data_IF_831103747388
#
_entry.id   IF_831103747388
#
_cell.length_a   1.000
_cell.length_b   1.000
_cell.length_c   1.000
_cell.angle_alpha   90.00
_cell.angle_beta   90.00
_cell.angle_gamma   90.00
#
_symmetry.space_group_name_H-M   'P 1'
#
loop_
_entity.id
_entity.type
_entity.pdbx_description
1 polymer ?
#
# COMPACT_ATOMS: atom_id res chain seq x y z
N UNK A 1 -6.71 -4.06 -6.36
CA UNK A 1 -5.49 -3.26 -6.08
C UNK A 1 -4.94 -1.84 -7.16
N UNK A 2 -3.93 -2.40 -7.56
CA UNK A 2 -3.56 -1.92 -9.22
C UNK A 2 -2.90 -3.33 -10.29
N UNK A 3 -3.93 -3.03 -11.47
CA UNK A 3 -3.24 -3.70 -12.27
C UNK A 3 -1.96 -2.95 -13.05
N UNK A 4 -1.63 -3.80 -13.86
CA UNK A 4 -0.70 -2.97 -15.11
C UNK A 4 -0.94 -1.29 -14.97
N UNK A 5 -0.35 -0.58 -14.68
CA UNK A 5 -0.35 1.29 -14.92
C UNK A 5 0.64 1.74 -15.23
N UNK A 6 0.72 2.24 -16.42
CA UNK A 6 1.36 3.09 -16.96
C UNK A 6 1.12 4.44 -16.78
N UNK A 7 1.98 5.61 -16.06
CA UNK A 7 1.63 6.78 -15.35
C UNK A 7 2.93 7.90 -16.21
N UNK A 8 2.31 8.91 -16.62
CA UNK A 8 2.99 10.24 -17.19
C UNK A 8 3.14 11.22 -16.52
N UNK A 9 2.31 11.51 -15.79
CA UNK A 9 2.28 13.07 -14.97
C UNK A 9 2.47 12.37 -13.14
N UNK A 10 2.70 13.26 -12.52
CA UNK A 10 2.55 13.82 -11.11
C UNK A 10 1.31 13.14 -10.64
N UNK A 11 0.88 12.01 -9.76
CA UNK A 11 -1.01 11.76 -9.86
C UNK A 11 -0.49 11.13 -8.22
N UNK A 12 -1.86 11.68 -7.69
CA UNK A 12 -2.22 10.76 -6.50
C UNK A 12 -3.49 10.20 -6.49
N UNK A 13 -3.55 8.52 -6.81
CA UNK A 13 -4.52 8.00 -7.21
C UNK A 13 -5.07 6.84 -6.41
N UNK A 14 -5.94 6.44 -6.25
CA UNK A 14 -6.33 5.15 -5.85
C UNK A 14 -6.71 3.97 -6.53
N UNK A 15 -6.11 2.78 -6.04
CA UNK A 15 -6.47 1.14 -7.01
C UNK A 15 -8.04 0.70 -6.63
N UNK A 16 -8.16 0.02 -7.31
CA UNK A 16 -9.50 -0.43 -7.34
C UNK A 16 -9.69 -1.10 -5.68
N UNK A 17 -10.61 -1.28 -5.15
CA UNK A 17 -10.98 -1.45 -3.95
C UNK A 17 -11.50 -2.97 -3.85
N UNK A 18 -10.84 -3.96 -2.97
CA UNK A 18 -10.97 -5.43 -2.94
C UNK A 18 -12.39 -5.40 -1.72
N UNK A 19 -13.20 -5.73 -1.56
CA UNK A 19 -14.52 -5.99 -0.87
C UNK A 19 -14.39 -7.20 -0.71
N UNK A 20 -15.31 -7.35 0.70
CA UNK A 20 -15.06 -9.10 1.06
C UNK A 20 -13.86 -9.41 2.20
N UNK A 21 -12.74 -8.61 2.59
CA UNK A 21 -11.68 -8.92 3.25
C UNK A 21 -12.10 -8.70 4.77
N UNK A 22 -13.30 -8.56 5.39
CA UNK A 22 -13.39 -8.75 6.87
C UNK A 22 -13.48 -10.55 6.76
N UNK A 23 -12.91 -11.50 6.25
CA UNK A 23 -13.07 -12.80 6.51
C UNK A 23 -11.30 -13.15 6.43
N UNK A 24 -10.73 -12.24 6.14
CA UNK A 24 -8.91 -11.82 6.55
C UNK A 24 -8.54 -11.60 7.28
N UNK A 25 -7.40 -12.12 7.94
CA UNK A 25 -6.50 -11.28 9.18
C UNK A 25 -5.61 -10.68 8.82
N UNK A 26 -4.28 -11.44 7.31
CA UNK A 26 -3.52 -10.66 7.12
C UNK A 26 -3.33 -11.11 5.51
N UNK A 27 -1.92 -10.37 5.56
CA UNK A 27 -1.76 -10.45 4.06
C UNK A 27 -0.33 -10.04 3.47
N UNK A 28 0.28 -10.27 2.50
CA UNK A 28 1.32 -10.36 2.28
C UNK A 28 1.27 -9.31 1.03
N UNK A 29 2.29 -7.96 0.40
CA UNK A 29 1.47 -7.21 -0.65
C UNK A 29 2.96 -6.88 -1.29
N UNK A 30 2.64 -6.64 -2.45
CA UNK A 30 3.69 -6.89 -3.32
C UNK A 30 3.13 -5.68 -4.27
N UNK A 31 4.35 -4.78 -4.56
CA UNK A 31 4.69 -3.76 -5.34
C UNK A 31 5.84 -4.14 -6.64
N UNK A 32 5.73 -4.65 -7.64
CA UNK A 32 6.60 -4.73 -8.87
C UNK A 32 6.53 -3.76 -9.51
N UNK A 33 7.61 -2.91 -9.85
CA UNK A 33 8.09 -1.47 -10.77
C UNK A 33 8.83 -2.18 -11.94
N UNK A 34 8.12 -2.11 -13.35
CA UNK A 34 8.53 -2.40 -14.36
C UNK A 34 9.03 -1.88 -15.36
N UNK A 35 8.82 -0.79 -15.33
CA UNK A 35 9.35 0.42 -16.07
C UNK A 35 9.60 1.71 -15.09
N UNK A 36 10.88 2.75 -15.28
CA UNK A 36 10.93 3.56 -15.13
C UNK A 36 11.37 4.23 -15.67
N UNK A 37 11.05 5.66 -16.18
CA UNK A 37 12.24 6.55 -16.66
C UNK A 37 12.40 8.16 -15.69
N UNK A 38 13.48 8.40 -16.10
CA UNK A 38 13.66 9.80 -15.34
C UNK A 38 14.13 10.02 -13.80
N UNK A 39 13.81 11.05 -13.23
CA UNK A 39 13.87 10.83 -11.67
C UNK A 39 12.34 10.73 -10.92
N UNK A 40 11.41 9.97 -11.70
CA UNK A 40 10.27 9.72 -11.36
C UNK A 40 10.15 8.89 -10.28
N UNK A 41 9.33 9.11 -8.88
CA UNK A 41 9.25 8.60 -7.93
C UNK A 41 7.50 7.89 -7.31
N UNK A 42 7.84 7.07 -6.93
CA UNK A 42 6.70 6.49 -6.46
C UNK A 42 6.51 5.88 -5.09
N UNK A 43 5.50 6.60 -4.41
CA UNK A 43 5.10 6.04 -3.37
C UNK A 43 3.51 5.67 -2.83
N UNK A 44 3.37 3.96 -2.58
CA UNK A 44 2.21 3.33 -2.28
C UNK A 44 2.45 2.88 -0.63
N UNK A 45 0.53 2.96 -0.28
CA UNK A 45 0.20 2.93 0.90
C UNK A 45 -0.85 1.97 0.69
N UNK A 46 -1.12 0.84 1.40
CA UNK A 46 -2.39 -0.12 1.76
C UNK A 46 -3.31 0.58 2.32
N UNK A 47 -4.20 0.50 1.78
CA UNK A 47 -5.56 1.18 3.11
C UNK A 47 -6.45 0.32 3.18
N UNK A 48 -7.19 0.26 4.38
CA UNK A 48 -8.50 -0.24 4.77
C UNK A 48 -9.21 0.54 4.87
N UNK A 49 -10.82 0.09 4.61
CA UNK A 49 -11.81 1.29 4.91
C UNK A 49 -12.51 0.62 6.40
N UNK A 50 -11.93 1.63 7.74
CA UNK A 50 -12.55 0.85 8.99
C UNK A 50 -13.02 2.36 9.24
N UNK A 51 -14.26 2.16 9.96
CA UNK A 51 -15.62 3.11 10.24
C UNK A 51 -15.75 4.11 9.87
N UNK A 52 -15.77 4.03 8.06
CA UNK A 52 -16.36 5.27 7.26
C UNK A 52 -14.66 5.58 6.83
N UNK A 53 -14.34 5.39 7.13
CA UNK A 53 -12.38 6.31 6.43
C UNK A 53 -11.59 5.34 6.09
N UNK A 54 -10.80 5.57 5.35
CA UNK A 54 -9.81 4.84 4.64
C UNK A 54 -8.59 5.51 5.08
N UNK A 55 -8.07 4.06 5.82
CA UNK A 55 -6.92 4.25 6.79
C UNK A 55 -5.93 3.53 5.96
N UNK A 56 -4.31 4.07 6.26
CA UNK A 56 -3.08 3.50 5.92
C UNK A 56 -3.02 2.58 6.90
N UNK A 57 -3.01 1.00 6.46
CA UNK A 57 -2.37 0.03 7.67
C UNK A 57 -1.14 -0.53 6.80
N UNK A 58 -0.51 -0.65 5.68
CA UNK A 58 1.10 -0.73 5.31
C UNK A 58 1.35 0.52 4.05
N UNK A 59 2.48 0.76 4.29
CA UNK A 59 3.34 1.67 3.41
C UNK A 59 4.86 1.44 2.78
N UNK A 60 4.78 0.96 1.49
CA UNK A 60 6.03 0.94 0.74
C UNK A 60 7.03 1.86 1.25
N UNK A 61 8.27 1.12 1.58
CA UNK A 61 9.49 2.70 0.99
C UNK A 61 9.38 3.34 -0.42
N UNK A 62 9.52 4.27 -0.46
CA UNK A 62 9.61 5.16 -1.52
C UNK A 62 10.49 4.48 -2.54
N UNK A 63 9.80 4.28 -4.15
CA UNK A 63 10.23 3.52 -4.90
C UNK A 63 11.30 4.32 -6.18
N UNK A 64 12.17 4.54 -6.49
CA UNK A 64 13.10 5.34 -7.20
C UNK A 64 13.84 4.39 -8.61
N UNK A 65 13.73 3.06 -8.50
CA UNK A 65 14.27 2.21 -9.62
C UNK A 65 13.29 1.32 -9.90
N UNK A 66 13.29 0.38 -11.04
CA UNK A 66 12.47 -0.93 -11.18
C UNK A 66 13.56 -1.72 -9.93
N UNK A 67 12.45 -2.30 -9.36
CA UNK A 67 12.31 -2.90 -8.40
C UNK A 67 10.86 -3.77 -8.18
N UNK A 68 11.12 -5.14 -7.30
CA UNK A 68 9.72 -5.44 -6.09
C UNK A 68 10.35 -5.27 -5.08
N UNK A 69 8.96 -4.88 -4.22
CA UNK A 69 8.53 -4.54 -3.00
C UNK A 69 7.80 -5.51 -2.30
N UNK A 70 8.07 -6.11 -0.93
CA UNK A 70 7.28 -6.82 -0.44
C UNK A 70 6.75 -6.39 0.63
N UNK A 71 5.60 -6.37 1.39
CA UNK A 71 5.21 -6.21 2.56
C UNK A 71 5.07 -7.76 3.13
N UNK A 72 5.54 -8.00 4.15
CA UNK A 72 4.98 -9.20 4.96
C UNK A 72 3.83 -9.42 5.55
N UNK A 73 2.83 -9.93 5.79
CA UNK A 73 2.40 -10.28 6.94
C UNK A 73 1.48 -8.76 7.72
N UNK A 74 1.22 -8.62 6.84
CA UNK A 74 0.64 -7.06 7.01
C UNK A 74 -1.01 -7.64 7.94
N UNK A 75 -1.54 -6.73 9.04
CA UNK A 75 -2.36 -7.27 10.28
C UNK A 75 -1.89 -8.35 11.04
N UNK A 76 -0.48 -9.18 10.72
CA UNK A 76 -0.74 -10.54 11.42
C UNK A 76 -0.37 -9.27 12.56
N UNK A 77 0.42 -10.75 14.05
CA UNK A 77 1.07 -10.13 15.14
C UNK A 77 2.00 -9.50 15.54
N UNK A 78 1.95 -8.79 16.18
CA UNK A 78 3.53 -7.59 16.30
C UNK A 78 4.77 -8.51 16.73
N UNK A 79 5.20 -8.15 15.74
CA UNK A 79 6.80 -8.89 15.35
C UNK A 79 7.91 -7.65 14.75
N UNK A 80 8.39 -8.07 13.99
CA UNK A 80 9.67 -7.27 12.98
C UNK A 80 9.11 -6.58 12.25
N UNK A 81 9.50 -5.33 12.61
CA UNK A 81 8.52 -4.17 10.92
C UNK A 81 7.16 -3.57 11.52
N UNK A 82 7.23 -3.58 12.52
CA UNK A 82 5.61 -3.29 13.36
C UNK A 82 5.58 -2.15 14.02
N UNK A 83 5.32 -1.03 13.69
CA UNK A 83 4.94 -0.04 14.70
C UNK A 83 4.43 -0.55 15.87
N UNK A 84 5.07 0.06 17.01
CA UNK A 84 4.30 0.16 18.63
C UNK A 84 2.88 0.98 18.36
N UNK A 85 1.91 0.69 19.50
CA UNK A 85 0.85 0.73 19.25
C UNK A 85 0.25 2.16 19.57
N UNK A 86 -0.07 2.98 18.07
CA UNK A 86 -0.30 4.53 17.69
C UNK A 86 -1.58 4.73 18.00
N UNK A 87 -1.89 5.68 18.99
CA UNK A 87 -3.18 6.37 19.04
C UNK A 87 -3.23 7.52 18.03
N UNK A 88 -4.04 7.39 16.58
CA UNK A 88 -4.11 7.84 15.02
C UNK A 88 -5.27 8.51 15.25
N UNK A 89 -5.33 9.98 14.92
CA UNK A 89 -6.67 10.02 14.04
C UNK A 89 -6.71 8.87 12.91
N UNK A 90 -8.00 8.73 12.49
CA UNK A 90 -8.20 7.90 11.26
C UNK A 90 -7.63 8.24 10.01
N UNK A 91 -7.54 8.00 9.28
CA UNK A 91 -7.36 8.40 7.97
C UNK A 91 -5.82 8.84 7.88
N UNK A 92 -5.12 8.69 8.91
CA UNK A 92 -3.68 9.11 9.39
C UNK A 92 -2.94 8.48 8.49
N UNK A 93 -2.07 8.89 7.65
CA UNK A 93 -0.86 8.10 6.64
C UNK A 93 0.55 7.60 8.33
N UNK A 94 0.55 6.89 7.82
CA UNK A 94 2.26 5.96 8.47
C UNK A 94 3.08 6.09 7.75
N UNK A 95 4.35 5.75 8.40
CA UNK A 95 5.54 5.91 7.97
C UNK A 95 5.62 5.23 7.07
N UNK A 96 6.95 5.08 6.14
CA UNK A 96 7.08 4.22 4.92
C UNK A 96 8.26 2.92 5.46
N UNK A 97 7.75 2.37 4.73
CA UNK A 97 8.45 0.67 5.34
C UNK A 97 7.73 0.23 6.60
N UNK A 98 6.65 0.76 7.09
CA UNK A 98 5.59 -0.07 8.36
C UNK A 98 4.49 -0.46 7.97
N UNK A 99 3.83 -1.25 8.89
CA UNK A 99 2.49 -1.79 9.26
C UNK A 99 2.15 -1.65 10.21
N UNK A 100 0.65 -1.53 10.53
CA UNK A 100 -0.17 -2.24 11.46
C UNK A 100 -0.94 -3.41 11.52
N UNK A 101 -0.89 -3.59 13.19
CA UNK A 101 -1.49 -4.55 13.15
C UNK A 101 -2.92 -4.47 13.67
N UNK A 102 -4.07 -5.36 13.39
CA UNK A 102 -4.99 -5.52 13.72
C UNK A 102 -6.33 -5.73 12.63
N UNK A 103 -7.17 -5.59 12.57
CA UNK A 103 -8.57 -5.98 11.54
C UNK A 103 -8.36 -4.99 10.53
N UNK A 104 -8.92 -5.63 9.73
CA UNK A 104 -8.78 -4.83 8.38
C UNK A 104 -9.82 -3.41 7.43
N UNK A 105 -10.79 -4.32 8.82
CA UNK A 105 -12.31 -3.48 8.14
C UNK A 105 -13.01 -4.37 7.05
N UNK A 106 -13.83 -3.67 6.58
CA UNK A 106 -14.39 -4.43 5.20
C UNK A 106 -13.66 -4.23 3.71
N UNK A 107 -12.61 -3.62 3.59
CA UNK A 107 -11.86 -3.21 2.01
C UNK A 107 -10.49 -2.68 2.27
N UNK A 108 -10.47 -3.30 1.20
CA UNK A 108 -8.73 -2.90 1.02
C UNK A 108 -8.58 -1.76 -0.14
N UNK A 109 -7.87 -0.99 -0.45
CA UNK A 109 -7.09 -0.33 -1.15
C UNK A 109 -5.30 -0.05 -1.63
N UNK A 110 -4.86 -0.23 -2.65
CA UNK A 110 -3.70 0.69 -2.97
C UNK A 110 -3.87 2.18 -2.87
N UNK A 111 -3.34 3.37 -2.30
CA UNK A 111 -2.86 4.37 -2.93
C UNK A 111 -1.77 4.57 -3.03
N UNK A 112 -1.42 5.51 -4.32
CA UNK A 112 -0.33 5.23 -4.71
C UNK A 112 -0.47 7.06 -5.26
N UNK A 113 0.88 7.72 -4.78
CA UNK A 113 1.56 8.92 -5.78
C UNK A 113 2.71 8.99 -6.31
N UNK A 114 2.63 10.10 -7.36
CA UNK A 114 4.12 9.93 -8.36
C UNK A 114 4.58 11.12 -7.98
N UNK A 115 5.52 11.71 -7.90
CA UNK A 115 6.27 13.17 -8.37
C UNK A 115 7.48 12.49 -9.37
N UNK A 116 7.74 13.75 -9.72
CA UNK A 116 9.04 14.43 -10.57
C UNK A 116 8.51 12.98 -12.05
N UNK A 117 7.39 13.10 -12.23
CA UNK A 117 6.92 11.79 -13.14
C UNK A 117 7.28 12.22 -14.52
N UNK A 118 7.91 11.50 -14.92
CA UNK A 118 8.51 11.02 -16.38
C UNK A 118 7.43 10.06 -17.20
N UNK A 119 8.15 8.77 -16.65
CA UNK A 119 6.95 7.49 -16.61
C UNK A 119 7.39 6.35 -15.63
N UNK A 120 6.49 5.70 -15.04
CA UNK A 120 6.48 4.64 -14.49
C UNK A 120 5.63 3.74 -14.54
N UNK A 121 5.72 2.25 -14.76
CA UNK A 121 5.12 1.31 -14.78
C UNK A 121 5.03 0.35 -13.89
N UNK A 122 3.33 -0.18 -13.27
CA UNK A 122 3.80 -0.86 -12.32
C UNK A 122 2.62 -1.41 -11.73
N UNK A 123 1.80 -2.82 -10.66
CA UNK A 123 1.81 -3.28 -10.62
C UNK A 123 1.46 -3.59 -8.38
N UNK A 124 0.23 -3.60 -8.75
CA UNK A 124 -0.10 -4.04 -6.67
C UNK A 124 -0.41 -4.94 -6.48
N UNK A 125 -0.15 -5.89 -5.73
CA UNK A 125 -1.02 -7.32 -5.73
C UNK A 125 -0.92 -7.48 -4.51
N UNK A 126 -2.33 -8.25 -3.69
CA UNK A 126 -2.21 -8.68 -2.37
C UNK A 126 -2.68 -9.97 -2.64
N UNK A 127 -1.76 -11.12 -1.48
CA UNK A 127 -2.25 -12.39 -0.99
C UNK A 127 -3.03 -12.31 0.43
N UNK A 128 -4.16 -12.90 0.41
CA UNK A 128 -5.03 -12.83 2.12
C UNK A 128 -4.96 -13.97 2.49
N UNK A 129 -4.92 -14.05 3.90
CA UNK A 129 -4.96 -14.87 4.72
C UNK A 129 -5.79 -14.87 5.87
N UNK A 130 -6.51 -15.75 6.00
CA UNK A 130 -7.47 -15.79 7.18
C UNK A 130 -6.59 -16.24 8.71
#
# INVERSE_FOLDING_TARGET
MVASTTVTANATTNGTAITGVDLYRRGTFILSVTALSGSTTLDVAIQAYINGYWTDIARFAQVTTISDRVLWDVGGTIGSGVTTVEEATQSLAITVSTKRCGPWGTQLRARYTTASTTSITFTVVGFLQS
#
